data_IF_022681257821
#
_entry.id   IF_022681257821
#
_cell.length_a   1.000
_cell.length_b   1.000
_cell.length_c   1.000
_cell.angle_alpha   90.00
_cell.angle_beta   90.00
_cell.angle_gamma   90.00
#
_symmetry.space_group_name_H-M   'P 1'
#
loop_
_entity.id
_entity.type
_entity.pdbx_description
1 polymer ?
#
# COMPACT_ATOMS: atom_id res chain seq x y z
N UNK A 1 -13.21 1.92 18.57
CA UNK A 1 -11.48 2.09 18.29
C UNK A 1 -11.16 1.49 17.22
N UNK A 2 -10.89 2.01 16.18
CA UNK A 2 -10.04 0.64 14.76
C UNK A 2 -9.02 0.54 15.55
N UNK A 3 -8.59 -0.89 15.87
CA UNK A 3 -6.79 -1.35 15.95
C UNK A 3 -6.24 -1.39 14.90
N UNK A 4 -5.97 0.04 15.31
CA UNK A 4 -4.59 -0.28 13.42
C UNK A 4 -3.58 -1.15 13.40
N UNK A 5 -3.96 -2.44 12.60
CA UNK A 5 -3.51 -3.31 12.27
C UNK A 5 -2.24 -3.15 11.36
N UNK A 6 -0.80 -3.70 11.71
CA UNK A 6 0.34 -3.69 11.82
C UNK A 6 0.44 -3.31 10.15
N UNK A 7 1.46 -2.45 9.80
CA UNK A 7 1.49 -2.00 8.78
C UNK A 7 2.14 -3.42 7.65
N UNK A 8 2.66 -4.46 8.14
CA UNK A 8 3.21 -5.96 7.51
C UNK A 8 2.39 -6.44 7.16
N UNK A 9 0.80 -6.72 7.93
CA UNK A 9 -0.70 -6.97 7.55
C UNK A 9 -0.87 -6.81 6.43
N UNK A 10 -1.59 -7.23 5.29
CA UNK A 10 -2.36 -7.20 4.18
C UNK A 10 -3.83 -7.51 4.04
N UNK A 11 -4.21 -8.32 5.26
CA UNK A 11 -5.44 -9.09 5.13
C UNK A 11 -5.60 -10.29 4.20
N UNK A 12 -6.90 -10.12 3.68
CA UNK A 12 -7.02 -11.20 2.53
C UNK A 12 -6.78 -11.05 1.08
N UNK A 13 -5.01 -11.59 0.96
CA UNK A 13 -4.47 -11.08 -0.21
C UNK A 13 -4.01 -13.03 -0.58
N UNK A 14 -4.44 -13.16 -1.88
CA UNK A 14 -4.30 -14.60 -2.48
C UNK A 14 -2.92 -14.86 -2.22
N UNK A 15 -2.44 -16.20 -2.03
CA UNK A 15 -1.42 -16.88 -2.50
C UNK A 15 -0.32 -16.46 -3.84
N UNK A 16 -1.16 -16.02 -4.31
CA UNK A 16 -0.04 -15.27 -5.96
C UNK A 16 0.70 -13.99 -5.38
N UNK A 17 -0.76 -13.60 -5.13
CA UNK A 17 -0.23 -11.90 -4.62
C UNK A 17 0.69 -11.59 -3.84
N UNK A 18 0.46 -12.38 -2.88
CA UNK A 18 1.71 -12.12 -1.94
C UNK A 18 3.31 -13.25 -2.52
N UNK A 19 3.17 -13.74 -3.33
CA UNK A 19 4.37 -14.50 -4.07
C UNK A 19 4.73 -12.92 -4.88
N UNK A 20 4.14 -12.64 -5.33
CA UNK A 20 4.70 -11.40 -6.25
C UNK A 20 4.50 -10.11 -5.58
N UNK A 21 4.47 -9.96 -4.36
CA UNK A 21 4.76 -8.72 -3.90
C UNK A 21 6.35 -8.67 -2.57
N UNK A 22 6.62 -10.01 -2.54
CA UNK A 22 7.75 -10.81 -2.12
C UNK A 22 9.03 -11.10 -3.11
N UNK A 23 8.49 -11.16 -4.24
CA UNK A 23 9.22 -11.68 -5.58
C UNK A 23 9.57 -10.29 -6.02
N UNK A 24 8.76 -9.30 -6.35
CA UNK A 24 8.94 -8.08 -6.45
C UNK A 24 9.95 -7.12 -5.91
N UNK A 25 9.77 -7.47 -4.48
CA UNK A 25 11.10 -6.85 -3.63
C UNK A 25 12.14 -7.67 -3.52
N UNK A 26 12.75 -8.57 -4.23
CA UNK A 26 13.38 -9.73 -4.69
C UNK A 26 14.92 -9.53 -3.27
N UNK A 27 14.15 -9.49 -1.56
CA UNK A 27 15.01 -9.54 -0.71
C UNK A 27 15.14 -10.61 -0.31
N UNK A 28 15.64 -11.46 0.62
CA UNK A 28 15.92 -12.08 1.62
C UNK A 28 15.85 -11.62 3.12
N UNK A 29 14.82 -12.60 3.55
CA UNK A 29 14.04 -12.04 4.85
C UNK A 29 12.93 -11.24 4.68
N UNK A 30 12.42 -10.55 3.09
CA UNK A 30 11.46 -10.13 3.45
C UNK A 30 9.79 -10.87 3.53
N UNK A 31 9.21 -10.25 4.07
CA UNK A 31 8.01 -11.01 4.91
C UNK A 31 6.70 -10.02 4.68
N UNK A 32 5.52 -10.66 4.72
CA UNK A 32 4.28 -9.85 5.06
C UNK A 32 3.47 -11.22 5.82
N UNK A 33 2.62 -10.60 6.62
CA UNK A 33 1.48 -11.76 7.63
C UNK A 33 0.12 -11.48 5.77
N UNK A 34 -0.76 -12.59 5.92
CA UNK A 34 -2.27 -12.09 5.21
C UNK A 34 -2.76 -13.40 5.96
N UNK A 35 -4.24 -13.47 5.47
CA UNK A 35 -5.08 -14.68 5.84
C UNK A 35 -4.79 -15.44 5.46
N UNK A 36 -5.60 -16.29 6.01
CA UNK A 36 -5.31 -17.84 5.22
C UNK A 36 -6.41 -18.13 4.46
N UNK A 37 -6.36 -18.32 3.29
CA UNK A 37 -7.34 -18.58 1.81
C UNK A 37 -8.39 -19.91 2.49
N UNK A 38 -7.35 -20.91 3.10
CA UNK A 38 -8.35 -22.40 2.95
C UNK A 38 -8.58 -22.06 4.35
N UNK A 39 -8.43 -21.46 5.61
CA UNK A 39 -8.27 -21.60 6.79
C UNK A 39 -9.32 -20.15 7.69
N UNK A 40 -10.67 -20.55 7.98
CA UNK A 40 -11.09 -19.35 8.43
C UNK A 40 -10.39 -18.54 9.99
N UNK A 41 -10.06 -17.50 10.15
CA UNK A 41 -9.35 -17.25 11.20
C UNK A 41 -8.10 -17.31 11.87
N UNK A 42 -7.24 -18.24 10.49
CA UNK A 42 -5.85 -18.46 10.35
C UNK A 42 -5.17 -17.64 9.63
N UNK A 43 -3.73 -17.23 9.93
CA UNK A 43 -3.30 -16.46 9.26
C UNK A 43 -2.10 -16.65 8.43
N UNK A 44 -1.55 -16.27 8.15
CA UNK A 44 0.00 -17.09 7.19
C UNK A 44 0.99 -15.81 7.16
N UNK A 45 1.97 -16.29 7.85
CA UNK A 45 3.27 -15.93 7.69
C UNK A 45 4.61 -15.90 6.57
N UNK A 46 4.45 -15.20 5.37
CA UNK A 46 4.96 -15.37 4.45
C UNK A 46 6.40 -14.92 4.27
N UNK A 47 7.76 -15.34 4.08
CA UNK A 47 9.33 -15.45 4.48
C UNK A 47 9.45 -15.63 2.95
N UNK A 48 9.77 -14.90 2.00
CA UNK A 48 10.91 -14.85 1.10
C UNK A 48 12.32 -14.91 1.10
N UNK A 49 12.95 -15.98 0.83
CA UNK A 49 14.21 -16.49 0.54
C UNK A 49 14.49 -16.97 -0.88
N UNK A 50 15.78 -16.73 -1.35
CA UNK A 50 16.24 -17.50 -2.30
C UNK A 50 15.42 -17.76 -3.60
N UNK A 51 14.23 -16.59 -4.05
CA UNK A 51 13.66 -17.08 -5.02
C UNK A 51 11.84 -17.54 -4.02
N UNK A 52 12.70 -18.48 -3.18
CA UNK A 52 10.90 -19.35 -2.88
C UNK A 52 10.39 -18.37 -1.54
N UNK A 53 9.02 -18.82 -1.61
CA UNK A 53 7.91 -18.21 -0.31
C UNK A 53 7.90 -19.27 0.19
N UNK A 54 8.21 -19.01 1.69
CA UNK A 54 8.04 -20.18 2.88
C UNK A 54 6.87 -19.70 3.78
N UNK A 55 5.83 -20.03 3.21
CA UNK A 55 4.31 -19.66 4.39
C UNK A 55 3.93 -20.70 5.63
N UNK A 56 4.33 -19.86 6.57
CA UNK A 56 4.15 -20.65 8.10
C UNK A 56 2.87 -20.20 8.20
N UNK A 57 2.47 -21.15 9.25
CA UNK A 57 0.74 -21.05 9.77
C UNK A 57 0.93 -20.21 10.96
N UNK A 58 -0.12 -19.53 11.13
CA UNK A 58 -0.34 -18.69 12.35
C UNK A 58 -1.54 -18.32 12.53
N UNK A 59 -1.71 -19.21 13.84
CA UNK A 59 -2.90 -19.56 14.63
C UNK A 59 -3.31 -18.34 15.76
N UNK A 60 -4.75 -18.33 15.84
CA UNK A 60 -5.12 -17.40 17.20
C UNK A 60 -5.28 -18.49 18.42
N UNK A 61 -5.15 -18.41 19.67
CA UNK A 61 -5.47 -19.10 20.31
C UNK A 61 -6.68 -18.86 21.23
N UNK A 62 -7.93 -19.14 21.54
CA UNK A 62 -8.82 -19.08 22.67
C UNK A 62 -8.80 -18.02 23.57
N UNK A 63 -7.57 -17.77 23.81
CA UNK A 63 -6.75 -16.53 25.11
C UNK A 63 -6.15 -15.55 24.41
N UNK A 64 -6.27 -15.70 22.90
CA UNK A 64 -6.20 -14.08 22.35
C UNK A 64 -4.85 -14.34 21.54
N UNK A 65 -3.42 -15.09 22.27
CA UNK A 65 -2.20 -15.01 21.81
C UNK A 65 -2.16 -15.84 20.39
N UNK A 66 -1.27 -15.65 19.79
CA UNK A 66 -1.10 -15.78 18.58
C UNK A 66 0.36 -16.96 18.94
N UNK A 67 0.24 -18.17 17.61
CA UNK A 67 1.22 -18.92 17.77
C UNK A 67 1.36 -19.45 16.52
N UNK A 68 3.12 -19.80 16.21
CA UNK A 68 3.19 -19.70 14.72
C UNK A 68 3.88 -21.17 14.69
N UNK A 69 3.12 -21.80 13.88
CA UNK A 69 3.70 -23.72 13.33
C UNK A 69 4.88 -23.48 12.41
N UNK A 70 5.78 -23.56 12.72
CA UNK A 70 7.30 -23.45 12.43
C UNK A 70 7.70 -25.31 12.48
N UNK A 71 8.39 -25.54 11.29
CA UNK A 71 8.44 -27.01 10.95
C UNK A 71 10.01 -27.65 11.59
N UNK A 72 9.98 -28.13 12.90
CA UNK A 72 11.38 -28.29 13.24
C UNK A 72 11.16 -28.26 14.67
N UNK A 73 10.52 -29.43 15.21
CA UNK A 73 10.15 -29.64 16.67
C UNK A 73 10.19 -28.78 17.90
N UNK A 74 10.70 -27.31 17.37
CA UNK A 74 10.41 -26.39 18.36
C UNK A 74 9.30 -26.18 19.18
N UNK A 75 9.61 -25.35 20.39
CA UNK A 75 8.53 -25.30 21.39
C UNK A 75 7.81 -24.41 20.02
N UNK A 76 6.12 -24.84 20.88
CA UNK A 76 5.51 -23.65 20.27
C UNK A 76 5.40 -22.71 21.13
N UNK A 77 5.35 -21.25 20.46
CA UNK A 77 5.60 -19.81 21.20
C UNK A 77 4.49 -19.43 20.41
N UNK A 78 3.95 -19.02 21.85
CA UNK A 78 2.75 -18.04 21.81
C UNK A 78 3.01 -16.61 22.33
N UNK A 79 2.64 -15.85 21.29
CA UNK A 79 2.67 -14.11 21.41
C UNK A 79 1.57 -13.04 21.86
N UNK A 80 1.61 -12.45 22.12
CA UNK A 80 0.28 -11.44 22.57
C UNK A 80 -0.26 -10.72 21.43
N UNK A 81 0.81 -10.04 20.67
CA UNK A 81 0.56 -9.30 19.34
C UNK A 81 1.48 -9.54 18.42
N UNK A 82 1.14 -9.48 16.96
CA UNK A 82 1.93 -9.69 15.69
C UNK A 82 3.25 -9.33 15.99
N UNK A 83 3.75 -8.03 16.59
CA UNK A 83 4.80 -7.20 16.33
C UNK A 83 5.78 -8.51 17.60
N UNK A 84 5.19 -8.23 18.73
CA UNK A 84 6.03 -9.31 19.43
C UNK A 84 6.75 -10.96 18.59
N UNK A 85 5.85 -11.13 18.29
CA UNK A 85 6.17 -12.19 17.47
C UNK A 85 7.16 -12.10 16.32
N UNK A 86 6.54 -10.79 15.22
CA UNK A 86 7.79 -10.42 14.08
C UNK A 86 9.12 -10.21 15.19
N UNK A 87 9.36 -9.38 16.11
CA UNK A 87 10.44 -9.27 17.40
C UNK A 87 11.56 -10.36 17.38
N UNK A 88 10.46 -11.80 18.20
CA UNK A 88 11.31 -12.96 18.15
C UNK A 88 11.58 -13.26 16.86
N UNK A 89 11.53 -13.06 15.77
CA UNK A 89 11.32 -13.84 14.89
C UNK A 89 12.52 -13.17 13.78
N UNK A 90 12.51 -12.17 14.34
CA UNK A 90 13.86 -11.30 13.81
C UNK A 90 15.28 -11.64 13.96
N UNK A 91 15.00 -12.86 14.79
CA UNK A 91 16.46 -13.48 15.30
C UNK A 91 16.89 -14.39 15.02
N UNK A 92 17.96 -14.72 14.47
CA UNK A 92 18.30 -16.13 13.80
C UNK A 92 18.23 -17.17 14.53
N UNK A 93 18.23 -18.36 14.07
CA UNK A 93 17.36 -19.89 14.39
C UNK A 93 16.45 -20.14 15.37
N UNK A 94 15.46 -18.98 14.65
CA UNK A 94 13.83 -19.82 15.33
C UNK A 94 13.18 -20.51 15.00
N UNK A 95 13.11 -21.49 14.16
CA UNK A 95 12.54 -22.42 13.54
C UNK A 95 12.26 -21.64 11.71
N UNK A 96 12.06 -20.35 11.48
CA UNK A 96 11.88 -20.24 9.72
C UNK A 96 13.38 -20.29 9.05
N UNK A 97 12.74 -20.49 7.68
CA UNK A 97 14.40 -20.63 7.42
C UNK A 97 15.06 -19.49 6.58
N UNK A 98 14.50 -18.06 6.73
CA UNK A 98 15.21 -17.34 7.06
C UNK A 98 14.48 -16.18 8.52
N UNK A 99 15.58 -15.99 9.03
CA UNK A 99 15.13 -14.75 10.01
C UNK A 99 14.00 -13.35 9.09
N UNK A 100 13.56 -12.83 9.82
CA UNK A 100 12.71 -11.42 9.59
C UNK A 100 13.61 -10.47 9.30
N UNK A 101 13.97 -9.84 7.79
CA UNK A 101 14.66 -8.75 8.03
C UNK A 101 13.53 -7.63 7.67
N UNK A 102 13.16 -7.34 6.36
CA UNK A 102 12.29 -6.68 5.11
C UNK A 102 10.94 -6.83 5.09
N UNK A 103 9.92 -6.22 6.16
CA UNK A 103 8.64 -6.01 6.04
C UNK A 103 8.11 -5.37 4.73
N UNK A 104 7.32 -6.07 4.45
CA UNK A 104 6.20 -5.48 2.93
C UNK A 104 5.25 -4.94 3.48
N UNK A 105 5.31 -3.64 3.57
CA UNK A 105 4.26 -2.55 3.68
C UNK A 105 2.88 -2.87 2.77
N UNK A 106 1.66 -2.54 2.93
CA UNK A 106 0.38 -2.86 1.90
C UNK A 106 0.45 -1.14 1.58
N UNK A 107 0.24 -1.15 0.24
CA UNK A 107 0.34 0.05 -0.82
C UNK A 107 -0.84 0.81 -0.43
N UNK A 108 -2.32 0.41 0.22
CA UNK A 108 -3.39 1.20 1.01
C UNK A 108 -2.80 1.98 1.88
N UNK A 109 -2.29 1.74 2.86
CA UNK A 109 -1.87 1.75 3.60
C UNK A 109 -0.99 3.55 3.58
N UNK A 110 -0.20 3.93 2.34
CA UNK A 110 0.27 4.88 1.79
C UNK A 110 -0.53 6.17 1.58
N UNK A 111 -2.00 5.29 1.43
CA UNK A 111 -3.02 5.70 0.38
C UNK A 111 -3.55 7.38 1.51
N UNK A 112 -3.04 7.54 2.85
CA UNK A 112 -2.89 8.46 3.56
C UNK A 112 -2.25 9.02 3.63
N UNK A 113 -1.73 10.04 2.33
CA UNK A 113 -0.95 11.50 2.43
C UNK A 113 -1.66 12.65 2.71
N UNK A 114 -1.22 13.02 3.88
CA UNK A 114 -2.34 14.54 3.60
C UNK A 114 -2.47 15.21 2.14
N UNK A 115 -2.89 15.65 1.87
CA UNK A 115 -2.99 16.30 0.58
C UNK A 115 -1.86 17.41 0.86
N UNK A 116 -0.84 17.38 0.10
CA UNK A 116 0.63 18.14 -0.01
C UNK A 116 -0.46 19.54 -0.13
N UNK A 117 -0.50 20.20 0.92
CA UNK A 117 -1.31 21.74 0.58
C UNK A 117 0.28 22.38 -0.32
N UNK A 118 -0.46 23.03 -1.47
CA UNK A 118 0.24 23.58 -1.98
C UNK A 118 0.90 25.08 -1.45
N UNK A 119 2.24 25.14 -1.49
CA UNK A 119 3.11 26.34 -0.25
C UNK A 119 2.18 27.40 -0.94
N UNK A 120 2.26 28.43 -0.31
CA UNK A 120 1.32 29.79 -0.38
C UNK A 120 2.66 30.32 -1.48
N UNK A 121 2.18 30.94 -2.55
CA UNK A 121 3.36 31.77 -3.21
C UNK A 121 4.25 32.55 -2.51
N UNK A 122 5.49 33.40 -1.99
CA UNK A 122 6.31 34.07 -1.81
C UNK A 122 5.77 35.40 -1.63
N UNK A 123 5.71 36.15 -1.07
CA UNK A 123 5.12 37.50 -0.94
C UNK A 123 5.89 38.67 -1.66
N UNK A 124 6.78 38.68 -2.06
CA UNK A 124 8.25 39.15 -2.58
C UNK A 124 8.36 39.01 -3.98
N UNK A 125 7.29 39.65 -4.70
CA UNK A 125 8.31 40.81 -5.75
C UNK A 125 6.62 41.82 -6.28
N UNK A 126 6.28 42.47 -5.45
CA UNK A 126 5.78 43.66 -6.40
C UNK A 126 6.21 45.09 -6.17
N UNK A 127 6.54 45.55 -7.54
CA UNK A 127 7.41 46.65 -8.26
C UNK A 127 7.04 46.74 -9.67
N UNK A 128 6.31 47.15 -10.01
CA UNK A 128 5.67 48.36 -10.62
C UNK A 128 6.73 48.69 -12.41
N UNK A 129 5.44 49.63 -13.22
CA UNK A 129 5.82 50.36 -14.48
C UNK A 129 5.66 49.50 -15.21
N UNK A 130 5.04 49.81 -16.21
CA UNK A 130 3.93 51.24 -16.94
C UNK A 130 3.06 50.72 -18.45
N UNK A 131 2.15 51.24 -18.38
CA UNK A 131 1.28 51.57 -19.79
C UNK A 131 1.65 51.87 -20.63
N UNK A 132 1.64 52.06 -22.13
CA UNK A 132 0.34 52.18 -22.06
C UNK A 132 -0.55 51.46 -23.36
N UNK A 133 -1.96 52.04 -23.32
CA UNK A 133 -3.35 51.56 -24.19
C UNK A 133 -3.30 52.50 -25.74
N UNK A 134 -4.13 52.42 -26.54
CA UNK A 134 -5.28 52.73 -27.23
C UNK A 134 -6.08 51.70 -27.51
N UNK A 135 -6.91 51.65 -27.21
CA UNK A 135 -8.33 52.38 -27.95
C UNK A 135 -8.37 51.47 -29.64
N UNK A 136 -9.64 50.57 -29.37
CA UNK A 136 -10.64 50.79 -30.84
C UNK A 136 -11.65 49.99 -30.20
N UNK A 137 -12.94 51.07 -30.44
CA UNK A 137 -14.41 50.13 -29.95
C UNK A 137 -14.61 49.25 -31.03
N UNK A 138 -15.02 48.14 -30.80
CA UNK A 138 -15.93 47.96 -31.85
C UNK A 138 -18.06 47.10 -30.85
N UNK A 139 -18.91 48.04 -30.58
CA UNK A 139 -20.18 47.77 -30.66
C UNK A 139 -20.44 46.28 -31.21
N UNK A 140 -21.31 46.14 -30.08
CA UNK A 140 -21.84 44.84 -30.21
C UNK A 140 -23.61 44.83 -30.68
N UNK A 141 -23.93 45.05 -32.16
CA UNK A 141 -24.82 44.84 -32.73
C UNK A 141 -25.19 43.76 -34.39
N UNK A 142 -26.09 43.59 -34.03
CA UNK A 142 -27.41 43.17 -34.84
C UNK A 142 -27.17 41.64 -35.34
N UNK A 143 -27.99 40.91 -35.57
CA UNK A 143 -28.18 39.52 -36.22
C UNK A 143 -28.69 40.09 -37.22
N UNK A 144 -28.99 38.78 -38.56
CA UNK A 144 -28.74 37.11 -38.55
C UNK A 144 -28.59 37.06 -40.22
N UNK A 145 -27.67 35.89 -40.02
CA UNK A 145 -28.60 35.38 -41.69
C UNK A 145 -28.14 33.74 -41.54
N UNK A 146 -28.45 33.65 -42.44
CA UNK A 146 -28.94 31.72 -42.70
C UNK A 146 -27.39 31.41 -43.16
N UNK A 147 -26.67 29.94 -43.42
CA UNK A 147 -26.45 29.07 -44.31
C UNK A 147 -26.10 27.93 -43.48
N UNK A 148 -27.04 26.99 -43.23
CA UNK A 148 -27.33 25.96 -43.26
C UNK A 148 -26.96 24.81 -44.83
N UNK A 149 -25.75 24.00 -44.38
CA UNK A 149 -25.80 23.36 -45.36
C UNK A 149 -25.53 21.94 -45.01
N UNK A 150 -26.78 21.43 -45.27
CA UNK A 150 -27.07 19.52 -45.00
C UNK A 150 -27.09 18.81 -46.28
N UNK A 151 -25.98 18.08 -46.86
CA UNK A 151 -25.85 17.68 -48.05
C UNK A 151 -26.93 16.32 -47.75
N UNK A 152 -27.76 16.09 -48.92
CA UNK A 152 -28.35 14.99 -49.00
C UNK A 152 -27.24 13.92 -49.30
N UNK A 153 -28.06 12.97 -48.64
CA UNK A 153 -27.38 10.93 -49.35
C UNK A 153 -28.29 10.79 -50.53
N UNK A 154 -27.54 10.17 -51.71
CA UNK A 154 -27.93 9.59 -52.48
C UNK A 154 -28.94 8.23 -52.24
#
# INVERSE_FOLDING_TARGET
MAAALPVFYHGAISRTECEELLGKKNKDGAYLIRDSETIQGAMCLCVYKQKVVYTYRLLQTHTGNYTLMTAGGLDETFFKNLDDLVRHYKRKNQGLAMHLRHSVKRKTALLIQPPKRPAPPDPSEAQEKQAPVPEEDHDYENAPDSEYVEVLPD
#
